data_IF_121126975665
#
_entry.id   IF_121126975665
#
_cell.length_a   1.000
_cell.length_b   1.000
_cell.length_c   1.000
_cell.angle_alpha   90.00
_cell.angle_beta   90.00
_cell.angle_gamma   90.00
#
_symmetry.space_group_name_H-M   'P 1'
#
loop_
_entity.id
_entity.type
_entity.pdbx_description
1 polymer ?
#
# COMPACT_ATOMS: atom_id res chain seq x y z
N UNK A 1 -16.74 19.97 -0.76
CA UNK A 1 -16.20 18.33 -0.72
C UNK A 1 -16.68 17.40 -2.05
N UNK A 2 -16.03 17.00 -2.53
CA UNK A 2 -16.60 16.38 -3.89
C UNK A 2 -16.93 15.01 -3.28
N UNK A 3 -17.93 14.40 -3.72
CA UNK A 3 -18.23 13.13 -3.72
C UNK A 3 -17.23 11.76 -4.37
N UNK A 4 -16.46 10.87 -3.02
CA UNK A 4 -15.94 10.02 -3.58
C UNK A 4 -15.99 8.65 -3.70
N UNK A 5 -16.14 7.79 -4.59
CA UNK A 5 -16.16 6.55 -5.23
C UNK A 5 -15.48 5.51 -5.25
N UNK A 6 -15.36 4.51 -4.52
CA UNK A 6 -14.38 3.04 -5.14
C UNK A 6 -14.61 2.61 -6.35
N UNK A 7 -13.93 2.66 -6.89
CA UNK A 7 -14.10 2.07 -8.43
C UNK A 7 -13.25 0.91 -9.00
N UNK A 8 -12.74 0.54 -7.93
CA UNK A 8 -12.21 -0.82 -8.26
C UNK A 8 -11.14 -0.91 -6.89
N UNK A 9 -11.21 -3.07 -6.96
CA UNK A 9 -10.68 -3.79 -5.65
C UNK A 9 -9.80 -4.93 -6.60
N UNK A 10 -8.58 -4.96 -5.41
CA UNK A 10 -7.63 -6.32 -5.29
C UNK A 10 -7.19 -6.69 -4.49
N UNK A 11 -7.06 -7.83 -4.57
CA UNK A 11 -6.19 -8.49 -3.02
C UNK A 11 -5.67 -9.99 -3.69
N UNK A 12 -4.51 -10.00 -3.22
CA UNK A 12 -3.44 -11.07 -2.78
C UNK A 12 -4.27 -12.02 -2.26
N UNK A 13 -3.95 -13.52 -2.28
CA UNK A 13 -4.34 -14.31 -1.46
C UNK A 13 -3.21 -14.07 -0.30
N UNK A 14 -3.87 -14.08 0.71
CA UNK A 14 -3.39 -14.03 1.97
C UNK A 14 -2.89 -15.39 2.85
N UNK A 15 -1.30 -15.47 2.80
CA UNK A 15 -0.87 -16.92 3.38
C UNK A 15 0.64 -16.52 3.05
N UNK A 16 1.67 -17.66 3.48
CA UNK A 16 3.34 -17.56 2.86
C UNK A 16 3.47 -17.13 1.82
N UNK A 17 4.20 -16.24 1.54
CA UNK A 17 4.71 -16.06 0.05
C UNK A 17 6.19 -15.62 0.04
N UNK A 18 7.01 -16.89 -0.32
CA UNK A 18 8.47 -17.54 0.16
C UNK A 18 8.81 -16.81 -0.85
N UNK A 19 8.32 -16.91 -2.28
CA UNK A 19 9.09 -16.64 -3.19
C UNK A 19 8.37 -14.89 -3.89
N UNK A 20 8.15 -14.55 -3.07
CA UNK A 20 7.87 -13.02 -3.33
C UNK A 20 8.33 -12.05 -2.08
N UNK A 21 8.70 -10.86 -2.77
CA UNK A 21 9.17 -9.32 -2.00
C UNK A 21 7.97 -8.83 -1.37
N UNK A 22 8.11 -8.00 -0.39
CA UNK A 22 7.35 -7.13 0.02
C UNK A 22 6.24 -6.19 -1.10
N UNK A 23 7.45 -5.33 -2.14
CA UNK A 23 7.36 -4.60 -3.26
C UNK A 23 6.42 -5.52 -4.24
N UNK A 24 6.64 -6.48 -4.22
CA UNK A 24 5.72 -7.50 -5.46
C UNK A 24 4.59 -8.05 -4.95
N UNK A 25 4.52 -8.08 -3.70
CA UNK A 25 2.88 -8.50 -3.30
C UNK A 25 2.53 -7.27 -3.40
N UNK A 26 3.04 -6.35 -2.71
CA UNK A 26 1.91 -4.76 -3.36
C UNK A 26 1.88 -3.85 -4.59
N UNK A 27 2.83 -4.84 -5.96
CA UNK A 27 2.26 -4.90 -7.09
C UNK A 27 1.50 -5.81 -7.66
N UNK A 28 1.24 -6.25 -7.10
CA UNK A 28 -0.03 -7.34 -7.23
C UNK A 28 -1.27 -7.18 -7.43
N UNK A 29 -1.21 -6.07 -5.77
CA UNK A 29 -2.68 -5.94 -4.95
C UNK A 29 -3.12 -4.86 -5.98
N UNK A 30 -1.93 -3.83 -6.14
CA UNK A 30 -1.95 -2.58 -6.99
C UNK A 30 -2.52 -2.73 -8.29
N UNK A 31 -2.11 -3.89 -9.46
CA UNK A 31 -2.23 -4.00 -10.58
C UNK A 31 -3.63 -4.88 -10.78
N UNK A 32 -3.63 -5.34 -9.52
CA UNK A 32 -5.62 -6.06 -9.71
C UNK A 32 -6.83 -5.17 -9.44
N UNK A 33 -6.17 -4.09 -8.54
CA UNK A 33 -7.05 -2.87 -8.53
C UNK A 33 -7.23 -2.20 -9.33
N UNK A 34 -5.90 -1.72 -10.14
CA UNK A 34 -5.80 -0.80 -11.35
C UNK A 34 -6.76 -1.83 -12.63
N UNK A 35 -6.49 -3.16 -12.49
CA UNK A 35 -7.30 -3.58 -13.86
C UNK A 35 -9.17 -3.65 -13.73
N UNK A 36 -9.08 -3.77 -12.78
CA UNK A 36 -10.70 -3.97 -11.99
C UNK A 36 -11.25 -2.47 -12.29
N UNK A 37 -10.54 -1.51 -11.76
CA UNK A 37 -11.07 -0.12 -12.54
C UNK A 37 -10.69 0.21 -13.70
N UNK A 38 -10.53 -0.07 -14.70
CA UNK A 38 -9.95 -0.42 -16.02
C UNK A 38 -9.20 1.41 -15.92
N UNK A 39 -8.27 1.50 -15.17
CA UNK A 39 -7.13 2.53 -15.12
C UNK A 39 -5.95 1.74 -15.43
N UNK A 40 -4.78 2.81 -16.33
CA UNK A 40 -3.61 2.86 -16.97
C UNK A 40 -2.84 3.82 -15.73
N UNK A 41 -3.71 4.73 -15.37
CA UNK A 41 -2.78 5.74 -14.23
C UNK A 41 -4.01 6.31 -12.77
N UNK A 42 -3.08 6.83 -12.13
CA UNK A 42 -3.72 7.26 -10.44
C UNK A 42 -2.75 8.70 -10.55
N UNK A 43 -3.03 9.20 -10.20
CA UNK A 43 -2.69 10.77 -9.31
C UNK A 43 -1.62 10.14 -8.05
N UNK A 44 -2.18 9.84 -7.38
CA UNK A 44 -1.22 9.14 -6.05
C UNK A 44 -1.03 8.20 -5.47
N UNK A 45 -0.23 7.18 -5.12
CA UNK A 45 -0.36 6.03 -4.08
C UNK A 45 0.24 6.38 -3.07
N UNK A 46 -1.22 5.70 -2.19
CA UNK A 46 -0.92 5.77 -0.39
C UNK A 46 -1.02 4.31 -0.49
N UNK A 47 -0.01 3.95 0.64
CA UNK A 47 0.39 2.42 1.19
C UNK A 47 0.33 2.24 2.83
N UNK A 48 -0.49 1.69 3.18
CA UNK A 48 -0.62 1.54 4.55
C UNK A 48 0.54 0.38 5.13
N UNK A 49 1.48 0.54 5.63
CA UNK A 49 2.37 -0.33 6.20
C UNK A 49 3.33 0.00 7.50
N UNK A 50 3.46 -0.85 8.67
CA UNK A 50 3.79 -0.69 9.86
C UNK A 50 5.12 -1.12 9.82
N UNK A 51 5.17 -2.30 9.91
CA UNK A 51 7.05 -3.13 9.96
C UNK A 51 7.62 -3.10 8.77
N UNK A 52 7.74 -2.36 7.31
CA UNK A 52 8.29 -2.24 6.40
C UNK A 52 10.26 -2.51 6.52
N UNK A 53 9.91 -1.12 7.59
CA UNK A 53 11.39 -1.22 7.95
C UNK A 53 12.33 -2.17 8.84
N UNK A 54 11.41 -2.63 9.56
CA UNK A 54 11.87 -3.30 10.39
C UNK A 54 12.29 -4.88 10.19
N UNK A 55 10.77 -5.53 9.50
CA UNK A 55 11.17 -6.91 9.14
C UNK A 55 11.44 -7.01 7.69
N UNK A 56 11.84 -6.32 6.65
CA UNK A 56 12.12 -6.46 5.54
C UNK A 56 13.35 -5.35 5.23
N UNK A 57 13.69 -4.45 5.89
CA UNK A 57 14.60 -3.49 5.71
C UNK A 57 14.16 -2.42 4.70
N UNK A 58 13.06 -2.30 4.39
CA UNK A 58 12.58 -1.35 3.31
C UNK A 58 11.62 -0.31 4.13
N UNK A 59 12.38 1.10 3.64
CA UNK A 59 12.10 2.22 3.81
C UNK A 59 11.19 2.99 2.34
N UNK A 60 10.36 3.62 2.50
CA UNK A 60 9.65 4.48 1.38
C UNK A 60 9.10 3.91 0.23
N UNK A 61 8.34 2.32 1.56
CA UNK A 61 7.82 2.09 0.53
C UNK A 61 6.53 2.35 -0.51
N UNK A 62 6.20 3.40 -0.89
CA UNK A 62 5.02 4.13 -1.32
C UNK A 62 5.71 4.02 -2.81
N UNK A 63 6.76 4.76 -2.57
CA UNK A 63 7.68 5.23 -4.08
C UNK A 63 8.25 4.04 -4.21
N UNK A 64 8.92 3.03 -3.87
CA UNK A 64 9.46 2.01 -4.80
C UNK A 64 8.35 1.17 -5.24
N UNK A 65 6.98 1.00 -4.52
CA UNK A 65 6.12 0.48 -5.61
C UNK A 65 5.22 1.09 -6.57
N UNK A 66 5.52 2.13 -6.64
CA UNK A 66 5.03 3.20 -7.28
C UNK A 66 6.00 3.18 -8.82
N UNK A 67 7.57 2.84 -8.88
CA UNK A 67 8.63 2.73 -9.25
C UNK A 67 8.32 1.04 -10.03
N UNK A 68 8.42 0.66 -9.22
CA UNK A 68 8.25 -1.27 -9.79
C UNK A 68 6.92 -1.34 -10.49
N UNK A 69 6.27 -0.56 -10.18
CA UNK A 69 4.42 -0.61 -11.28
C UNK A 69 4.67 0.43 -12.50
N UNK A 70 5.43 1.24 -12.83
CA UNK A 70 6.01 1.61 -13.77
C UNK A 70 5.52 3.44 -13.79
N UNK A 71 4.61 4.02 -12.52
CA UNK A 71 3.45 5.10 -12.15
C UNK A 71 4.67 6.16 -12.22
N UNK A 72 5.19 6.47 -12.84
CA UNK A 72 5.85 7.88 -12.95
C UNK A 72 4.96 9.22 -12.78
N UNK A 73 6.18 10.39 -12.04
CA UNK A 73 5.31 11.59 -11.67
C UNK A 73 4.48 11.51 -10.95
N UNK A 74 4.00 10.55 -10.16
CA UNK A 74 2.51 10.48 -9.10
C UNK A 74 3.43 10.95 -7.73
N UNK A 75 2.58 11.19 -6.97
CA UNK A 75 2.24 11.53 -5.73
C UNK A 75 2.63 10.07 -5.00
N UNK A 76 3.63 9.67 -3.98
CA UNK A 76 3.32 8.45 -3.04
C UNK A 76 4.27 8.40 -1.93
N UNK A 77 3.50 7.57 -1.00
CA UNK A 77 3.58 7.57 0.23
C UNK A 77 3.47 6.51 1.12
N UNK A 78 4.12 6.09 2.32
CA UNK A 78 4.21 5.47 3.44
C UNK A 78 3.16 5.58 4.32
N UNK A 79 1.94 5.46 4.96
CA UNK A 79 1.02 5.48 5.73
C UNK A 79 1.39 4.34 6.69
N UNK A 80 1.63 5.30 8.09
CA UNK A 80 1.82 4.26 9.22
C UNK A 80 0.34 4.70 10.12
N UNK A 81 0.00 3.51 10.74
CA UNK A 81 -0.99 4.21 12.10
C UNK A 81 -1.21 2.66 12.69
N UNK A 82 -0.03 1.94 12.74
CA UNK A 82 0.14 0.72 13.33
C UNK A 82 -0.77 -0.58 12.58
N UNK A 83 -1.89 -1.47 13.48
CA UNK A 83 -2.68 -1.92 12.93
C UNK A 83 -3.69 -1.42 11.51
N UNK A 84 -3.83 -0.45 12.07
CA UNK A 84 -4.58 0.27 10.93
C UNK A 84 -4.53 1.24 10.01
N UNK A 85 -3.12 0.63 9.80
CA UNK A 85 -2.22 1.77 8.43
C UNK A 85 -3.22 2.14 6.82
N UNK A 86 -3.80 0.22 6.68
CA UNK A 86 -4.22 0.35 5.48
C UNK A 86 -5.75 1.17 5.48
N UNK A 87 -6.13 1.53 6.57
CA UNK A 87 -7.36 2.11 7.12
C UNK A 87 -7.17 3.89 6.89
N UNK A 88 -5.82 3.76 7.55
CA UNK A 88 -5.03 5.03 7.68
C UNK A 88 -5.13 5.79 5.79
N UNK A 89 -4.26 4.90 5.31
CA UNK A 89 -4.48 5.17 3.99
C UNK A 89 -5.22 5.44 2.79
N UNK A 90 -6.65 4.86 3.37
CA UNK A 90 -7.77 4.76 2.83
C UNK A 90 -8.56 6.11 2.90
N UNK A 91 -8.33 6.91 4.36
CA UNK A 91 -8.50 7.79 5.13
C UNK A 91 -7.93 9.23 4.14
N UNK A 92 -6.38 9.02 3.77
CA UNK A 92 -5.80 10.06 3.19
C UNK A 92 -6.59 10.31 1.46
N UNK A 93 -6.39 8.74 1.04
CA UNK A 93 -7.05 8.59 0.07
C UNK A 93 -8.16 9.85 -0.69
N UNK A 94 -8.98 9.43 0.41
CA UNK A 94 -10.35 10.29 0.28
C UNK A 94 -10.27 11.41 0.72
N UNK A 95 -9.32 12.08 1.44
CA UNK A 95 -9.43 13.44 1.40
C UNK A 95 -8.39 13.95 0.24
N UNK A 96 -7.56 13.32 0.09
CA UNK A 96 -7.07 13.98 -1.52
C UNK A 96 -8.15 13.94 -2.81
N UNK A 97 -8.82 12.96 -3.19
CA UNK A 97 -9.91 13.18 -3.82
C UNK A 97 -10.72 14.17 -3.15
N UNK A 98 -11.62 13.98 -2.35
CA UNK A 98 -12.34 15.03 -2.00
C UNK A 98 -12.31 16.49 -1.78
N UNK A 99 -10.77 16.74 -1.76
CA UNK A 99 -10.26 18.05 -1.43
C UNK A 99 -9.93 18.89 -2.89
N UNK A 100 -10.26 17.75 -3.90
CA UNK A 100 -10.02 18.27 -5.26
C UNK A 100 -8.25 18.04 -6.19
N UNK A 101 -7.70 17.37 -5.01
CA UNK A 101 -5.92 17.63 -5.16
C UNK A 101 -5.76 16.11 -6.03
N UNK A 102 -6.80 15.67 -6.16
CA UNK A 102 -6.35 14.10 -6.89
C UNK A 102 -7.46 13.90 -7.62
N UNK A 103 -7.56 13.11 -8.79
CA UNK A 103 -8.82 12.71 -9.38
C UNK A 103 -9.19 10.74 -8.99
N UNK A 104 -7.81 10.20 -9.27
CA UNK A 104 -7.42 8.78 -9.02
C UNK A 104 -6.63 8.68 -8.28
N UNK A 105 -6.82 8.06 -7.38
CA UNK A 105 -5.97 7.23 -6.04
C UNK A 105 -6.36 6.21 -6.18
N UNK A 106 -5.29 5.42 -5.60
CA UNK A 106 -4.75 4.19 -5.06
C UNK A 106 -4.58 4.30 -3.78
N UNK A 107 -4.86 3.36 -2.57
CA UNK A 107 -5.07 3.41 -1.36
C UNK A 107 -4.86 1.92 -0.88
N UNK A 108 -3.54 1.40 -0.39
CA UNK A 108 -3.76 -0.03 -0.28
C UNK A 108 -3.00 -0.43 0.83
N UNK A 109 -2.84 -1.33 1.66
CA UNK A 109 -1.66 -2.16 2.86
C UNK A 109 -1.48 -3.17 2.47
N UNK A 110 -0.45 -3.08 2.65
CA UNK A 110 0.69 -4.28 2.42
C UNK A 110 1.68 -4.65 3.36
N UNK A 111 1.65 -6.09 4.06
CA UNK A 111 2.67 -6.61 5.26
C UNK A 111 2.89 -7.59 5.07
N UNK A 112 4.58 -8.01 5.00
CA UNK A 112 4.91 -9.46 5.30
C UNK A 112 5.98 -9.81 6.17
N UNK A 113 5.25 -10.64 7.06
CA UNK A 113 5.87 -11.22 8.67
C UNK A 113 6.19 -12.71 8.69
N UNK A 114 6.35 -13.12 7.31
CA UNK A 114 7.08 -14.42 6.74
C UNK A 114 8.29 -14.73 7.30
N UNK A 115 9.19 -13.96 6.93
CA UNK A 115 10.92 -14.07 6.28
C UNK A 115 12.10 -13.95 7.32
N UNK A 116 11.08 -13.14 8.54
CA UNK A 116 12.02 -12.93 10.01
C UNK A 116 11.40 -14.65 10.73
N UNK A 117 12.03 -14.52 11.77
CA UNK A 117 12.03 -15.30 12.92
C UNK A 117 11.02 -14.85 13.80
N UNK A 118 9.63 -15.88 14.31
CA UNK A 118 8.65 -15.13 15.40
C UNK A 118 8.81 -14.58 16.01
N UNK A 119 10.20 -14.34 16.85
CA UNK A 119 10.31 -13.25 17.69
C UNK A 119 10.81 -12.45 17.40
N UNK A 120 11.54 -12.03 16.49
CA UNK A 120 11.61 -10.70 15.68
C UNK A 120 10.19 -10.17 15.43
N UNK A 121 9.37 -10.97 14.42
CA UNK A 121 7.83 -10.24 14.51
C UNK A 121 7.42 -10.12 15.79
N UNK A 122 6.95 -10.55 16.48
CA UNK A 122 6.67 -10.83 17.84
C UNK A 122 7.31 -9.34 18.59
N UNK A 123 8.63 -9.28 18.67
CA UNK A 123 9.15 -7.86 18.94
C UNK A 123 8.83 -6.68 18.36
N UNK A 124 8.91 -6.58 17.06
CA UNK A 124 8.49 -6.11 16.00
C UNK A 124 7.22 -5.61 16.34
N UNK A 125 6.03 -6.13 16.47
CA UNK A 125 4.70 -5.85 16.58
C UNK A 125 4.49 -5.36 17.82
N UNK A 126 5.12 -5.65 18.82
CA UNK A 126 5.08 -5.15 20.38
C UNK A 126 5.68 -3.03 20.01
N UNK A 127 6.19 -3.07 19.24
CA UNK A 127 6.74 -1.40 19.06
C UNK A 127 5.00 -0.91 18.88
N UNK A 128 3.95 -1.07 18.46
CA UNK A 128 2.64 -0.76 18.34
C UNK A 128 2.26 -0.08 19.33
#
# INVERSE_FOLDING_TARGET
>A
MRDVSIIGVGQTPVGEHWDKSLRELGYDALSAAMRDAKLERIDSLYVGNMLSGELTGQEHLGAIIADFAGLRGIEAMKIEAACGSGAAALRVGLMAVASGMADFVACMGVEKMTDPPPDVVTSALAMA
#
